data_IF_993563160965
#
_entry.id   IF_993563160965
#
_cell.length_a   1.000
_cell.length_b   1.000
_cell.length_c   1.000
_cell.angle_alpha   90.00
_cell.angle_beta   90.00
_cell.angle_gamma   90.00
#
_symmetry.space_group_name_H-M   'P 1'
#
loop_
_entity.id
_entity.type
_entity.pdbx_description
1 polymer ?
#
# COMPACT_ATOMS: atom_id res chain seq x y z
N UNK A 1 44.17 21.20 -16.93
CA UNK A 1 44.52 20.78 -15.26
C UNK A 1 43.67 21.63 -14.39
N UNK A 2 43.03 21.92 -13.93
CA UNK A 2 42.32 20.63 -12.97
C UNK A 2 41.38 20.16 -13.26
N UNK A 3 41.17 18.94 -13.21
CA UNK A 3 39.06 18.33 -13.01
C UNK A 3 39.22 17.99 -12.24
N UNK A 4 39.19 18.60 -10.81
CA UNK A 4 38.92 18.29 -9.46
C UNK A 4 37.88 19.12 -8.57
N UNK A 5 36.62 19.21 -9.12
CA UNK A 5 35.68 20.51 -8.31
C UNK A 5 34.75 19.56 -9.02
N UNK A 6 34.32 18.18 -9.37
CA UNK A 6 33.43 17.21 -10.13
C UNK A 6 32.59 16.37 -9.49
N UNK A 7 32.87 15.88 -8.23
CA UNK A 7 32.76 14.59 -7.41
C UNK A 7 32.11 14.14 -6.25
N UNK A 8 31.39 15.64 -5.37
CA UNK A 8 31.12 15.36 -4.03
C UNK A 8 29.56 16.21 -3.71
N UNK A 9 28.89 16.32 -5.38
CA UNK A 9 27.63 16.62 -4.71
C UNK A 9 26.58 15.60 -5.65
N UNK A 10 27.01 14.38 -5.21
CA UNK A 10 26.48 13.80 -5.88
C UNK A 10 24.89 13.19 -4.95
N UNK A 11 24.11 14.10 -4.93
CA UNK A 11 22.92 13.88 -5.00
C UNK A 11 22.46 12.62 -3.92
N UNK A 12 21.71 12.94 -3.04
CA UNK A 12 21.07 12.15 -1.77
C UNK A 12 19.69 11.47 -2.46
N UNK A 13 20.16 10.72 -3.71
CA UNK A 13 19.41 10.37 -4.16
C UNK A 13 18.67 8.76 -3.35
N UNK A 14 17.45 9.16 -2.25
CA UNK A 14 17.09 7.78 -1.55
C UNK A 14 16.34 7.25 -2.46
N UNK A 15 16.98 6.12 -2.83
CA UNK A 15 16.54 5.30 -3.79
C UNK A 15 15.14 4.74 -3.37
N UNK A 16 14.73 5.17 -4.39
CA UNK A 16 12.89 4.47 -4.16
C UNK A 16 12.67 3.31 -3.12
N UNK A 17 12.08 3.59 -2.17
CA UNK A 17 12.44 2.40 -0.91
C UNK A 17 11.72 0.72 -0.99
N UNK A 18 10.66 1.11 -1.80
CA UNK A 18 10.12 0.28 -2.33
C UNK A 18 9.52 -0.37 -4.00
N UNK A 19 10.01 -1.24 -4.29
CA UNK A 19 10.13 -1.98 -5.68
C UNK A 19 8.66 -2.25 -6.15
N UNK A 20 7.61 -2.76 -4.79
CA UNK A 20 6.26 -3.21 -5.53
C UNK A 20 5.61 -3.03 -4.28
N UNK A 21 3.84 -2.35 -4.54
CA UNK A 21 3.07 -2.14 -3.50
C UNK A 21 2.75 -3.21 -2.24
N UNK A 22 2.75 -4.38 -2.63
CA UNK A 22 3.31 -5.76 -1.55
C UNK A 22 4.16 -5.40 -0.37
N UNK A 23 5.17 -4.43 -0.47
CA UNK A 23 5.89 -4.43 0.41
C UNK A 23 5.49 -3.54 1.21
N UNK A 24 4.73 -2.59 0.78
CA UNK A 24 4.55 -1.36 2.25
C UNK A 24 3.41 -1.97 3.13
N UNK A 25 3.97 -1.42 3.93
CA UNK A 25 3.37 -1.82 5.67
C UNK A 25 2.19 -1.54 5.61
N UNK A 26 1.52 -0.35 5.53
CA UNK A 26 -0.15 0.10 4.91
C UNK A 26 -0.95 -0.97 4.11
N UNK A 27 0.14 -1.18 3.20
CA UNK A 27 -0.96 -2.60 2.51
C UNK A 27 -1.23 -4.03 2.84
N UNK A 28 -0.09 -4.14 3.86
CA UNK A 28 -0.12 -5.62 3.74
C UNK A 28 -1.56 -5.19 5.95
N UNK A 29 -1.14 -3.99 5.94
CA UNK A 29 -1.97 -3.93 7.26
C UNK A 29 -3.31 -3.61 6.89
N UNK A 30 -3.96 -3.01 5.83
CA UNK A 30 -5.05 -2.90 5.23
C UNK A 30 -5.94 -4.37 4.62
N UNK A 31 -4.79 -5.59 3.94
CA UNK A 31 -5.58 -6.74 3.69
C UNK A 31 -5.37 -7.76 4.97
N UNK A 32 -4.87 -7.39 6.03
CA UNK A 32 -5.17 -8.11 7.74
C UNK A 32 -6.84 -7.47 8.30
N UNK A 33 -6.62 -6.03 7.69
CA UNK A 33 -8.14 -5.71 8.21
C UNK A 33 -9.31 -6.34 7.30
N UNK A 34 -9.07 -6.25 5.93
CA UNK A 34 -10.17 -6.90 5.50
C UNK A 34 -10.51 -8.40 6.02
N UNK A 35 -8.74 -8.80 6.04
CA UNK A 35 -9.21 -10.43 6.77
C UNK A 35 -10.30 -10.38 8.28
N UNK A 36 -10.02 -9.47 8.92
CA UNK A 36 -10.80 -9.42 10.30
C UNK A 36 -11.47 -8.66 9.97
N UNK A 37 -12.26 -8.16 9.11
CA UNK A 37 -13.60 -7.57 8.74
C UNK A 37 -14.26 -9.09 8.09
N UNK A 38 -14.05 -9.61 7.45
CA UNK A 38 -14.40 -10.94 7.04
C UNK A 38 -15.10 -12.22 8.15
N UNK A 39 -13.84 -12.14 8.97
CA UNK A 39 -14.28 -13.04 10.02
C UNK A 39 -14.86 -12.22 11.09
N UNK A 40 -15.03 -11.14 11.37
CA UNK A 40 -15.64 -10.51 12.57
C UNK A 40 -17.36 -10.57 11.87
N UNK A 41 -17.77 -10.58 10.59
CA UNK A 41 -18.98 -10.77 9.52
C UNK A 41 -19.71 -11.82 9.44
N UNK A 42 -18.94 -13.08 10.11
CA UNK A 42 -19.16 -14.39 8.94
C UNK A 42 -20.37 -15.25 9.74
N UNK A 43 -20.69 -14.74 10.64
CA UNK A 43 -22.29 -14.99 11.32
C UNK A 43 -23.16 -14.13 11.05
N UNK A 44 -22.52 -13.17 10.87
CA UNK A 44 -23.36 -11.76 10.08
C UNK A 44 -25.01 -12.08 9.06
N UNK A 45 -25.86 -12.20 9.32
CA UNK A 45 -27.24 -12.97 8.68
C UNK A 45 -27.74 -11.02 7.88
N UNK A 46 -27.49 -10.09 7.90
CA UNK A 46 -27.63 -8.92 7.60
C UNK A 46 -26.37 -8.84 5.87
N UNK A 47 -27.07 -10.02 5.10
CA UNK A 47 -26.15 -9.91 3.87
C UNK A 47 -25.76 -8.33 3.36
N UNK A 48 -26.57 -7.66 3.43
CA UNK A 48 -26.55 -6.11 2.82
C UNK A 48 -25.27 -5.67 3.09
N UNK A 49 -25.43 -5.08 4.78
CA UNK A 49 -24.64 -5.15 5.54
C UNK A 49 -23.18 -5.50 5.33
N UNK A 50 -23.20 -7.02 5.40
CA UNK A 50 -21.88 -7.64 5.75
C UNK A 50 -20.78 -7.16 4.28
N UNK A 51 -21.95 -7.36 2.91
CA UNK A 51 -21.20 -7.09 1.51
C UNK A 51 -20.56 -6.22 1.35
N UNK A 52 -21.67 -4.44 1.97
CA UNK A 52 -21.14 -3.47 1.73
C UNK A 52 -19.63 -3.28 2.80
N UNK A 53 -19.30 -3.55 4.02
CA UNK A 53 -18.31 -3.68 5.17
C UNK A 53 -17.16 -4.80 4.21
N UNK A 54 -17.23 -5.76 3.92
CA UNK A 54 -16.61 -6.61 3.14
C UNK A 54 -16.10 -5.75 2.25
N UNK A 55 -16.52 -5.39 0.72
CA UNK A 55 -16.08 -4.40 -0.07
C UNK A 55 -15.69 -3.11 0.25
N UNK A 56 -15.90 -2.20 0.96
CA UNK A 56 -15.09 -1.50 1.74
C UNK A 56 -13.78 -1.69 2.42
N UNK A 57 -13.74 -2.71 2.67
CA UNK A 57 -12.58 -3.36 3.63
C UNK A 57 -11.20 -3.54 2.64
N UNK A 58 -11.80 -4.62 1.26
CA UNK A 58 -10.52 -4.89 0.39
C UNK A 58 -10.19 -3.51 -0.18
N UNK A 59 -10.84 -2.32 -0.45
CA UNK A 59 -11.10 -1.04 -1.67
C UNK A 59 -10.06 -0.40 -0.78
N UNK A 60 -9.95 -0.28 0.69
CA UNK A 60 -8.65 0.33 0.92
C UNK A 60 -7.30 -0.42 0.45
N UNK A 61 -6.86 -1.29 0.63
CA UNK A 61 -5.77 -2.07 -0.14
C UNK A 61 -5.86 -2.07 -1.94
N UNK A 62 -6.62 -2.22 -2.84
CA UNK A 62 -6.81 -1.81 -3.85
C UNK A 62 -6.47 -0.34 -4.34
N UNK A 63 -6.67 0.83 -3.37
CA UNK A 63 -6.49 1.92 -3.63
C UNK A 63 -5.36 2.62 -3.40
N UNK A 64 -4.39 1.86 -2.28
CA UNK A 64 -2.68 1.83 -1.84
C UNK A 64 -2.22 1.22 -3.44
N UNK A 65 -2.69 -0.19 -3.38
CA UNK A 65 -1.82 -0.69 -4.61
C UNK A 65 -1.95 0.44 -6.60
N UNK A 66 -3.26 0.84 -6.91
CA UNK A 66 -3.24 1.69 -7.83
C UNK A 66 -2.99 2.75 -7.60
N UNK A 67 -2.79 3.51 -6.48
CA UNK A 67 -1.68 4.90 -6.10
C UNK A 67 -0.51 4.65 -6.11
N UNK A 68 0.05 3.73 -5.90
CA UNK A 68 1.67 2.60 -5.62
C UNK A 68 2.34 2.56 -6.91
N UNK A 69 1.09 2.17 -8.11
CA UNK A 69 1.66 2.27 -9.54
C UNK A 69 1.52 3.40 -10.44
N UNK A 70 0.74 4.49 -9.75
CA UNK A 70 0.99 5.60 -10.32
C UNK A 70 1.70 6.89 -10.28
N UNK A 71 2.54 7.02 -9.03
CA UNK A 71 3.65 7.60 -8.02
C UNK A 71 4.70 7.25 -8.67
N UNK A 72 4.97 6.39 -9.47
CA UNK A 72 6.85 5.62 -9.47
C UNK A 72 7.59 6.26 -11.22
#
# INVERSE_FOLDING_TARGET
MDGRLSAQVSVFRGRGMYQSFEELEVWKRACQLAVRIYKLLQECRDYGLRDQMQRAAVSIASNIAEGSERGG
#
